data_IF_421517783317
#
_entry.id   IF_421517783317
#
_cell.length_a   1.000
_cell.length_b   1.000
_cell.length_c   1.000
_cell.angle_alpha   90.00
_cell.angle_beta   90.00
_cell.angle_gamma   90.00
#
_symmetry.space_group_name_H-M   'P 1'
#
loop_
_entity.id
_entity.type
_entity.pdbx_description
1 polymer ?
#
# COMPACT_ATOMS: atom_id res chain seq x y z
N UNK A 1 27.45 -17.43 -1.16
CA UNK A 1 25.88 -17.03 -1.27
C UNK A 1 25.06 -17.44 0.39
N UNK A 2 24.82 -16.80 1.07
CA UNK A 2 23.80 -17.14 2.54
C UNK A 2 22.78 -16.55 1.94
N UNK A 3 21.98 -17.67 1.59
CA UNK A 3 20.42 -17.62 1.69
C UNK A 3 19.83 -16.44 2.63
N UNK A 4 19.51 -15.77 2.47
CA UNK A 4 18.78 -14.16 3.50
C UNK A 4 17.64 -15.11 3.81
N UNK A 5 17.43 -15.98 5.16
CA UNK A 5 16.56 -16.77 5.19
C UNK A 5 15.88 -15.69 6.51
N UNK A 6 14.50 -15.58 6.14
CA UNK A 6 13.17 -14.40 6.92
C UNK A 6 13.53 -15.11 8.55
N UNK A 7 14.19 -13.98 9.66
CA UNK A 7 13.88 -14.41 10.55
C UNK A 7 12.69 -14.98 11.12
N UNK A 8 12.80 -15.82 11.60
CA UNK A 8 11.68 -17.12 12.17
C UNK A 8 10.61 -16.75 13.06
N UNK A 9 10.88 -15.05 13.45
CA UNK A 9 10.07 -15.08 14.16
C UNK A 9 9.08 -14.11 13.76
N UNK A 10 8.98 -13.46 12.13
CA UNK A 10 8.14 -12.68 11.59
C UNK A 10 7.49 -13.77 11.22
N UNK A 11 6.78 -14.66 10.98
CA UNK A 11 5.77 -15.98 10.63
C UNK A 11 5.36 -14.99 9.31
N UNK A 12 5.77 -14.27 8.41
CA UNK A 12 4.68 -13.88 7.60
C UNK A 12 4.07 -14.91 5.88
N UNK A 13 5.61 -15.87 6.07
CA UNK A 13 5.36 -16.59 4.43
C UNK A 13 6.14 -15.55 3.84
N UNK A 14 7.02 -16.60 3.30
CA UNK A 14 8.33 -16.12 2.20
C UNK A 14 7.73 -15.83 1.07
N UNK A 15 6.00 -16.17 0.87
CA UNK A 15 5.52 -15.14 -0.68
C UNK A 15 4.73 -13.71 -0.14
N UNK A 16 5.17 -13.24 1.46
CA UNK A 16 4.69 -11.87 1.44
C UNK A 16 6.64 -11.06 1.80
N UNK A 17 7.35 -11.64 1.69
CA UNK A 17 8.53 -11.28 1.40
C UNK A 17 9.10 -10.87 0.28
N UNK A 18 10.04 -9.34 -0.08
CA UNK A 18 10.36 -9.19 -1.26
C UNK A 18 11.42 -8.76 -0.80
N UNK A 19 12.95 -9.30 -1.40
CA UNK A 19 14.31 -8.92 -0.88
C UNK A 19 14.78 -8.34 -2.21
N UNK A 20 15.01 -6.90 -2.00
CA UNK A 20 15.89 -6.40 -3.18
C UNK A 20 17.51 -7.02 -3.39
N UNK A 21 17.83 -7.59 -4.85
CA UNK A 21 18.97 -8.26 -4.84
C UNK A 21 20.07 -7.61 -5.58
N UNK A 22 19.34 -6.97 -6.88
CA UNK A 22 19.88 -6.22 -8.08
C UNK A 22 18.92 -5.20 -8.68
N UNK A 23 19.65 -4.79 -9.60
CA UNK A 23 18.69 -3.70 -10.81
C UNK A 23 17.58 -4.48 -11.45
N UNK A 24 17.79 -5.50 -11.61
CA UNK A 24 16.82 -6.53 -12.50
C UNK A 24 15.44 -6.41 -12.04
N UNK A 25 15.63 -6.16 -10.37
CA UNK A 25 14.15 -5.72 -10.06
C UNK A 25 13.52 -4.40 -10.23
N UNK A 26 14.09 -3.50 -10.48
CA UNK A 26 14.02 -1.99 -10.60
C UNK A 26 13.22 -1.84 -12.24
N UNK A 27 12.45 -2.18 -12.69
CA UNK A 27 12.01 -2.54 -14.11
C UNK A 27 10.38 -1.70 -14.17
N UNK A 28 9.77 -1.92 -13.06
CA UNK A 28 8.40 -1.68 -13.30
C UNK A 28 8.13 -0.09 -13.64
N UNK A 29 7.47 -0.03 -14.66
CA UNK A 29 7.26 1.25 -14.74
C UNK A 29 5.70 1.70 -15.50
N UNK A 30 4.84 0.30 -15.27
CA UNK A 30 3.38 0.45 -15.66
C UNK A 30 2.45 0.50 -14.44
N UNK A 31 1.45 0.87 -14.65
CA UNK A 31 0.40 1.32 -13.67
C UNK A 31 -0.19 0.56 -13.09
N UNK A 32 -0.67 -0.72 -13.91
CA UNK A 32 -0.95 -1.89 -13.63
C UNK A 32 0.04 -2.69 -13.25
N UNK A 33 1.29 -2.61 -13.31
CA UNK A 33 2.48 -3.56 -13.01
C UNK A 33 3.08 -2.38 -12.05
N UNK A 34 2.46 -1.99 -11.20
CA UNK A 34 3.65 -0.88 -9.96
C UNK A 34 4.66 -1.51 -9.33
N UNK A 35 5.45 -0.85 -9.60
CA UNK A 35 6.31 -0.57 -8.29
C UNK A 35 6.18 -0.95 -7.15
N UNK A 36 6.87 -1.60 -5.70
CA UNK A 36 6.70 -1.90 -4.46
C UNK A 36 8.04 -1.63 -4.33
N UNK A 37 9.22 -1.33 -4.74
CA UNK A 37 10.49 -1.03 -4.40
C UNK A 37 10.77 -0.18 -4.78
N UNK A 38 11.12 0.64 -5.43
CA UNK A 38 11.12 2.04 -6.35
C UNK A 38 10.36 2.99 -6.97
N UNK A 39 11.35 4.07 -7.08
CA UNK A 39 9.81 5.30 -8.15
C UNK A 39 9.87 5.03 -9.10
N UNK A 40 8.64 4.46 -9.89
CA UNK A 40 8.61 4.01 -11.48
C UNK A 40 8.72 5.60 -11.64
N UNK A 41 8.80 6.84 -11.57
CA UNK A 41 8.76 7.79 -12.11
C UNK A 41 9.93 8.96 -11.55
N UNK A 42 11.14 8.15 -10.93
CA UNK A 42 12.25 8.41 -10.82
C UNK A 42 12.51 9.70 -11.58
N UNK A 43 12.88 10.81 -11.00
CA UNK A 43 14.01 12.10 -11.30
C UNK A 43 14.81 11.59 -10.93
N UNK A 44 15.58 11.06 -10.21
CA UNK A 44 17.06 10.73 -9.56
C UNK A 44 17.61 9.05 -10.07
N UNK A 45 18.38 8.93 -10.13
CA UNK A 45 18.90 7.51 -10.38
C UNK A 45 18.05 6.65 -9.33
N UNK A 46 17.78 5.56 -10.03
CA UNK A 46 16.05 4.58 -9.75
C UNK A 46 16.79 4.03 -8.25
N UNK A 47 18.14 3.95 -7.60
CA UNK A 47 18.82 3.46 -6.51
C UNK A 47 18.71 4.07 -5.38
N UNK A 48 18.42 5.66 -5.50
CA UNK A 48 18.02 6.46 -4.62
C UNK A 48 17.26 6.19 -3.50
N UNK A 49 16.09 6.04 -4.17
CA UNK A 49 15.13 5.61 -3.03
C UNK A 49 14.15 4.50 -3.33
N UNK A 50 15.45 3.53 -2.60
CA UNK A 50 14.97 2.61 -2.70
C UNK A 50 14.94 1.28 -1.06
N UNK A 51 13.96 0.57 -1.42
CA UNK A 51 13.92 -0.63 0.10
C UNK A 51 14.71 -1.77 -0.26
N UNK A 52 15.55 -1.69 0.85
CA UNK A 52 16.16 -2.77 1.04
C UNK A 52 15.12 -4.47 1.07
N UNK A 53 14.02 -4.21 1.13
CA UNK A 53 13.07 -5.25 0.82
C UNK A 53 11.74 -4.73 1.30
N UNK A 54 10.39 -5.52 0.78
CA UNK A 54 9.32 -5.29 1.29
C UNK A 54 8.77 -6.12 1.78
N UNK A 55 7.75 -6.12 2.84
CA UNK A 55 7.11 -6.79 3.91
C UNK A 55 6.04 -7.06 3.54
N UNK A 56 4.62 -7.86 3.09
CA UNK A 56 2.76 -7.97 3.38
C UNK A 56 2.79 -8.28 4.48
N UNK A 57 2.60 -7.74 5.96
CA UNK A 57 1.71 -8.51 6.91
C UNK A 57 0.42 -8.49 6.30
N UNK A 58 -0.53 -9.88 7.07
CA UNK A 58 -1.50 -11.02 7.02
C UNK A 58 -2.58 -10.08 7.25
N UNK A 59 -2.35 -9.36 8.70
CA UNK A 59 -3.44 -8.70 9.72
C UNK A 59 -2.41 -7.55 10.64
N UNK A 60 -3.15 -6.72 11.72
CA UNK A 60 -2.96 -6.08 12.83
C UNK A 60 -1.99 -6.40 13.46
N UNK A 61 -1.76 -8.15 14.06
CA UNK A 61 -0.58 -8.82 14.69
C UNK A 61 0.14 -8.87 13.92
N UNK A 62 0.28 -9.37 13.00
CA UNK A 62 1.85 -9.32 11.46
C UNK A 62 2.26 -7.37 11.38
N UNK A 63 1.31 -6.80 11.68
CA UNK A 63 2.43 -5.39 11.65
C UNK A 63 2.77 -5.06 12.72
N UNK A 64 2.29 -5.64 14.69
CA UNK A 64 2.62 -5.14 15.19
C UNK A 64 4.08 -5.72 15.41
N UNK A 65 4.09 -6.71 15.29
CA UNK A 65 5.16 -7.91 15.00
C UNK A 65 6.68 -7.30 14.34
N UNK A 66 6.36 -6.95 13.07
CA UNK A 66 7.34 -6.36 12.19
C UNK A 66 7.57 -4.95 12.74
N UNK A 67 7.01 -4.05 13.20
CA UNK A 67 6.78 -3.31 14.02
C UNK A 67 7.86 -2.86 15.29
N UNK A 68 7.38 -4.34 16.04
CA UNK A 68 8.74 -4.46 16.95
C UNK A 68 10.09 -4.96 16.65
N UNK A 69 9.95 -6.02 16.21
CA UNK A 69 11.22 -5.81 14.93
C UNK A 69 11.89 -5.19 14.77
N UNK A 70 11.51 -4.71 13.86
CA UNK A 70 12.09 -3.24 13.35
C UNK A 70 12.76 -2.01 13.95
N UNK A 71 11.94 -2.22 15.34
CA UNK A 71 12.50 -1.34 16.43
C UNK A 71 13.41 -1.82 17.33
N UNK A 72 13.70 -3.06 17.63
CA UNK A 72 14.68 -3.72 18.01
C UNK A 72 15.79 -3.99 17.23
N UNK A 73 15.66 -3.64 15.63
CA UNK A 73 17.01 -3.80 14.66
C UNK A 73 17.29 -2.72 14.57
N UNK A 74 16.79 -1.38 14.82
CA UNK A 74 17.08 -0.16 14.84
C UNK A 74 16.71 0.36 13.34
N UNK A 75 15.64 -0.81 12.03
CA UNK A 75 15.64 -0.54 10.73
C UNK A 75 14.27 0.49 10.45
N UNK A 76 14.55 1.57 9.89
CA UNK A 76 13.20 2.34 9.30
C UNK A 76 12.08 1.54 8.44
N UNK A 77 10.94 1.50 8.81
CA UNK A 77 10.15 1.51 8.62
C UNK A 77 9.81 2.46 7.83
N UNK A 78 9.24 2.39 6.13
CA UNK A 78 8.00 2.90 5.59
C UNK A 78 7.14 2.36 5.20
N UNK A 79 5.99 2.25 6.12
CA UNK A 79 4.27 2.12 5.04
C UNK A 79 3.72 2.70 4.06
N UNK A 80 2.84 1.88 2.82
CA UNK A 80 2.51 2.62 1.78
C UNK A 80 1.22 1.33 2.09
N UNK A 81 0.05 2.23 1.50
CA UNK A 81 -0.85 1.14 1.20
C UNK A 81 -0.99 0.36 -0.24
N UNK A 82 -1.11 0.53 -1.67
CA UNK A 82 -0.83 0.18 -3.08
C UNK A 82 -0.01 1.02 -3.75
N UNK A 83 1.53 1.64 -2.93
CA UNK A 83 2.14 2.21 -3.23
C UNK A 83 1.97 3.19 -4.87
N UNK A 84 0.45 3.13 -5.18
CA UNK A 84 0.60 3.90 -6.11
C UNK A 84 0.62 5.72 -6.30
N UNK A 85 1.02 6.18 -5.01
CA UNK A 85 1.51 7.54 -5.17
C UNK A 85 2.20 8.25 -5.90
N UNK A 86 1.40 8.17 -7.47
CA UNK A 86 2.53 8.10 -8.57
C UNK A 86 2.97 9.94 -8.90
N UNK A 87 3.84 10.11 -9.12
CA UNK A 87 4.32 11.70 -9.43
C UNK A 87 4.90 12.34 -7.42
N UNK A 88 4.59 11.69 -6.79
CA UNK A 88 5.13 11.88 -5.28
C UNK A 88 5.89 10.62 -4.54
N UNK A 89 6.44 9.44 -5.75
CA UNK A 89 7.58 8.94 -5.53
C UNK A 89 6.83 7.74 -5.16
N UNK A 90 5.74 6.97 -5.91
CA UNK A 90 5.00 5.72 -5.80
C UNK A 90 5.05 5.03 -4.12
N UNK A 91 5.88 3.93 -4.56
CA UNK A 91 6.05 3.36 -3.27
C UNK A 91 7.32 3.39 -2.65
N UNK A 92 7.94 4.00 -3.23
CA UNK A 92 9.64 4.28 -2.58
C UNK A 92 9.58 4.85 -1.32
N UNK A 93 10.38 4.93 -0.24
CA UNK A 93 10.84 5.07 0.94
C UNK A 93 11.55 6.06 0.71
N UNK A 94 11.30 7.43 1.89
CA UNK A 94 12.38 8.32 1.75
C UNK A 94 13.88 8.49 2.64
N UNK A 95 13.86 7.21 2.90
CA UNK A 95 15.09 6.93 3.82
C UNK A 95 15.53 5.56 2.78
N UNK A 96 16.71 5.50 2.06
CA UNK A 96 16.84 4.40 1.31
C UNK A 96 17.58 2.89 2.48
N UNK A 97 17.16 1.58 1.89
CA UNK A 97 17.34 0.99 2.77
C UNK A 97 15.81 0.61 3.67
N UNK A 98 14.98 1.24 4.01
CA UNK A 98 13.79 1.11 4.93
C UNK A 98 13.59 -0.65 4.53
N UNK A 99 12.40 -0.80 5.79
CA UNK A 99 11.94 -1.59 5.18
C UNK A 99 10.38 -1.46 4.46
N UNK A 100 9.88 -1.75 3.46
CA UNK A 100 8.25 -1.17 2.84
C UNK A 100 7.64 -1.94 3.62
N UNK A 101 6.58 -1.48 4.05
CA UNK A 101 5.33 -2.20 4.80
C UNK A 101 4.02 -2.29 3.57
N UNK A 102 3.50 -3.46 2.82
CA UNK A 102 3.07 -3.11 2.03
C UNK A 102 1.58 -3.78 2.80
N UNK A 103 0.84 -2.77 2.71
CA UNK A 103 -0.31 -3.13 4.19
C UNK A 103 -1.47 -3.12 3.13
N UNK A 104 -1.41 -3.11 1.95
CA UNK A 104 -2.78 -3.58 0.92
C UNK A 104 -2.54 -5.36 0.46
N UNK A 105 -1.45 -5.50 -0.07
CA UNK A 105 -1.63 -6.74 -0.42
C UNK A 105 -2.57 -7.87 0.27
N UNK A 106 -2.76 -7.99 1.56
CA UNK A 106 -3.09 -8.92 2.69
C UNK A 106 -4.65 -8.14 2.86
N UNK A 107 -4.41 -6.90 3.54
CA UNK A 107 -5.47 -6.51 4.21
C UNK A 107 -5.91 -5.36 3.20
N UNK A 108 -6.98 -5.82 2.78
CA UNK A 108 -7.99 -5.61 1.09
C UNK A 108 -9.57 -5.80 1.51
N UNK A 109 -10.13 -5.62 2.88
CA UNK A 109 -11.58 -5.91 2.74
C UNK A 109 -12.46 -4.41 3.09
N UNK A 110 -13.46 -4.47 2.22
CA UNK A 110 -14.58 -3.65 2.69
C UNK A 110 -15.07 -4.34 3.62
N UNK A 111 -15.01 -3.32 5.83
CA UNK A 111 -15.36 -3.98 6.61
C UNK A 111 -16.58 -3.83 6.75
N UNK A 112 -17.40 -2.77 6.14
CA UNK A 112 -18.46 -2.20 6.58
C UNK A 112 -19.11 -1.05 5.51
N UNK A 113 -20.15 -1.36 5.01
CA UNK A 113 -20.91 0.13 4.00
C UNK A 113 -22.25 0.62 5.26
N UNK A 114 -22.23 1.91 5.42
CA UNK A 114 -23.67 1.98 6.11
C UNK A 114 -24.31 2.86 5.46
N UNK A 115 -25.28 2.55 5.29
CA UNK A 115 -25.83 3.49 4.30
C UNK A 115 -26.74 4.59 4.49
N UNK A 116 -27.25 3.88 5.74
CA UNK A 116 -28.42 5.14 6.36
C UNK A 116 -27.42 6.22 7.67
N UNK A 117 -26.45 5.73 8.03
CA UNK A 117 -25.10 6.56 8.39
C UNK A 117 -24.02 6.96 7.62
N UNK A 118 -24.30 6.48 6.19
CA UNK A 118 -23.66 7.41 5.13
C UNK A 118 -22.12 6.94 5.55
N UNK A 119 -21.34 6.00 5.68
CA UNK A 119 -20.08 5.67 5.97
C UNK A 119 -19.83 4.79 5.86
N UNK A 120 -18.43 4.45 5.34
CA UNK A 120 -17.91 3.15 5.00
C UNK A 120 -16.30 3.01 6.24
N UNK A 121 -16.15 1.55 6.31
CA UNK A 121 -14.78 0.90 7.14
C UNK A 121 -14.06 0.11 6.39
N UNK A 122 -13.11 0.03 5.91
CA UNK A 122 -12.15 -0.27 4.69
C UNK A 122 -10.77 -0.39 5.42
N UNK A 123 -10.25 -1.75 5.16
CA UNK A 123 -8.47 -2.02 5.45
C UNK A 123 -7.95 -0.91 4.20
N UNK A 124 -6.49 -1.03 4.52
CA UNK A 124 -5.90 -0.01 3.92
C UNK A 124 -5.60 -0.80 2.09
N UNK A 125 -5.97 -1.70 1.81
CA UNK A 125 -5.91 -2.29 0.48
C UNK A 125 -6.74 -2.22 -0.22
N UNK A 126 -7.83 -1.40 0.24
CA UNK A 126 -9.21 -1.24 -0.82
C UNK A 126 -9.13 -0.25 -1.70
N UNK A 127 -8.95 -0.44 -2.79
CA UNK A 127 -9.34 0.63 -4.32
C UNK A 127 -10.26 1.14 -4.00
N UNK A 128 -10.40 2.22 -4.75
CA UNK A 128 -11.83 3.34 -5.44
C UNK A 128 -12.43 2.19 -5.91
N UNK A 129 -11.77 1.63 -7.24
CA UNK A 129 -12.78 0.15 -7.91
C UNK A 129 -13.21 -0.81 -6.75
N UNK A 130 -12.41 -1.37 -6.17
CA UNK A 130 -12.72 -1.79 -5.02
C UNK A 130 -14.11 -1.71 -4.01
N UNK A 131 -14.18 -0.22 -3.66
CA UNK A 131 -15.34 0.03 -2.85
C UNK A 131 -16.11 0.14 -3.73
N UNK A 132 -16.00 0.62 -5.15
CA UNK A 132 -17.40 0.87 -5.61
C UNK A 132 -17.89 -0.91 -6.33
N UNK A 133 -17.15 -1.56 -6.47
CA UNK A 133 -17.44 -2.92 -6.82
C UNK A 133 -17.86 -3.47 -5.58
N UNK A 134 -17.87 -3.25 -4.67
CA UNK A 134 -18.86 -3.51 -3.15
C UNK A 134 -19.83 -2.77 -3.28
N UNK A 135 -20.32 -1.60 -3.70
CA UNK A 135 -21.36 -1.01 -3.60
C UNK A 135 -22.29 -1.19 -4.57
N UNK A 136 -21.95 -2.21 -5.66
CA UNK A 136 -22.84 -2.52 -6.57
C UNK A 136 -23.20 -3.93 -6.23
N UNK A 137 -22.25 -4.86 -6.14
CA UNK A 137 -22.89 -5.84 -5.57
C UNK A 137 -23.37 -6.41 -4.43
N UNK A 138 -23.80 -5.48 -3.47
CA UNK A 138 -24.35 -5.09 -2.54
C UNK A 138 -25.75 -4.29 -2.85
N UNK A 139 -26.32 -3.52 -3.66
CA UNK A 139 -26.91 -2.86 -4.11
C UNK A 139 -27.27 -1.00 -3.77
N UNK A 140 -26.33 -0.76 -3.24
CA UNK A 140 -26.30 0.22 -2.29
C UNK A 140 -25.62 1.91 -3.25
N UNK A 141 -25.39 1.52 -4.46
CA UNK A 141 -24.92 2.81 -5.60
C UNK A 141 -26.17 4.09 -5.26
N UNK A 142 -27.57 3.26 -4.95
CA UNK A 142 -28.52 4.48 -5.12
C UNK A 142 -29.22 5.02 -4.13
N UNK A 143 -28.13 4.65 -2.83
CA UNK A 143 -28.10 4.94 -1.47
C UNK A 143 -26.38 6.14 -1.03
N UNK A 144 -25.28 5.85 -1.33
CA UNK A 144 -24.42 6.28 -1.09
C UNK A 144 -23.56 6.17 -2.01
N UNK A 145 -22.87 6.83 -2.55
CA UNK A 145 -21.62 7.03 -3.29
C UNK A 145 -20.31 7.58 -2.70
N UNK A 146 -19.12 6.93 -3.51
CA UNK A 146 -17.80 7.19 -2.92
C UNK A 146 -17.50 8.28 -4.00
N UNK A 147 -16.51 9.15 -3.42
CA UNK A 147 -15.59 10.09 -3.90
C UNK A 147 -14.36 9.65 -4.51
N UNK A 148 -13.80 9.84 -5.70
CA UNK A 148 -12.65 9.39 -6.02
C UNK A 148 -11.76 10.31 -6.84
N UNK A 149 -10.31 10.18 -6.89
CA UNK A 149 -9.25 10.68 -7.58
C UNK A 149 -9.35 10.42 -8.66
N UNK A 150 -8.41 10.78 -10.10
CA UNK A 150 -8.48 10.73 -11.01
C UNK A 150 -8.57 9.08 -11.57
N UNK A 151 -7.62 8.46 -10.85
CA UNK A 151 -7.11 7.26 -11.04
C UNK A 151 -8.29 6.05 -9.53
N UNK A 152 -9.27 5.63 -10.12
CA UNK A 152 -9.38 4.73 -9.22
C UNK A 152 -8.88 3.32 -8.29
N UNK A 153 -7.57 3.13 -9.43
CA UNK A 153 -7.36 2.31 -8.85
C UNK A 153 -6.14 2.44 -7.27
N UNK A 154 -5.87 3.47 -7.25
CA UNK A 154 -5.39 4.01 -5.52
C UNK A 154 -6.32 3.80 -4.25
N UNK A 155 -5.79 2.97 -3.44
CA UNK A 155 -6.16 3.13 -2.05
C UNK A 155 -7.16 4.15 -1.62
N UNK A 156 -8.03 3.66 -0.82
CA UNK A 156 -9.18 4.63 -0.90
C UNK A 156 -8.21 5.59 0.73
N UNK A 157 -7.94 4.71 1.87
CA UNK A 157 -7.13 5.38 2.99
C UNK A 157 -5.43 5.91 2.52
N UNK A 158 -4.69 5.19 1.52
CA UNK A 158 -3.17 5.38 0.67
C UNK A 158 -3.73 7.08 0.46
N UNK A 159 -4.98 7.50 -0.22
CA UNK A 159 -5.07 8.80 -1.05
C UNK A 159 -5.65 9.46 -0.05
N UNK A 160 -6.45 9.64 1.36
CA UNK A 160 -6.55 10.15 2.83
C UNK A 160 -5.50 10.44 3.44
N UNK A 161 -4.73 9.65 3.43
CA UNK A 161 -3.15 10.14 4.38
C UNK A 161 -2.61 10.98 3.89
N UNK A 162 -2.70 10.95 2.56
CA UNK A 162 -1.80 12.21 1.73
C UNK A 162 -2.60 13.38 1.70
N UNK A 163 -3.57 13.27 2.28
CA UNK A 163 -4.75 14.20 1.86
C UNK A 163 -5.21 14.68 0.41
N UNK A 164 -4.84 13.58 -0.25
CA UNK A 164 -5.56 13.50 -1.27
C UNK A 164 -7.35 14.00 -1.88
N UNK A 165 -7.61 14.38 -2.89
CA UNK A 165 -8.61 15.17 -3.09
C UNK A 165 -9.55 14.20 -4.48
N UNK A 166 -10.81 14.48 -4.29
CA UNK A 166 -11.27 13.91 -5.61
C UNK A 166 -12.57 14.94 -6.17
N UNK A 167 -13.38 15.05 -6.36
CA UNK A 167 -14.38 15.88 -7.33
C UNK A 167 -16.26 15.86 -6.97
N UNK A 168 -16.47 15.12 -6.43
CA UNK A 168 -17.68 15.84 -5.61
C UNK A 168 -17.77 16.62 -4.42
N UNK A 169 -19.03 17.16 -4.07
CA UNK A 169 -19.16 17.59 -2.71
C UNK A 169 -18.01 16.92 -1.34
N UNK A 170 -17.80 15.74 -1.49
CA UNK A 170 -16.70 15.08 -0.42
C UNK A 170 -15.07 15.41 -1.02
N UNK A 171 -15.16 15.67 -2.30
CA UNK A 171 -13.46 15.36 -2.65
C UNK A 171 -12.54 16.33 -1.73
N UNK A 172 -12.33 16.57 -0.36
CA UNK A 172 -11.96 16.64 0.52
C UNK A 172 -11.65 15.48 1.35
N UNK A 173 -10.73 14.36 1.19
CA UNK A 173 -10.81 13.32 1.96
C UNK A 173 -9.53 13.30 3.29
#
# INVERSE_FOLDING_TARGET
>A
MSSCTVPEQLSVGDENVVVVTGDDQLQQQDYMDRSKVHDMFHILEKEVFLHSCTVAPKDVPGVQKITRLANEMEIPVCPFSMGRDLGYGGAAPRVPGSIGLDMGKNMNKVLKVDADSAYALVEDGVSFFDLHEYLVDHDLRDKVWADCPDLGGGSVIGNTMERGIGYTPYGDH
#
